data_IF_108775388959
#
_entry.id   IF_108775388959
#
_cell.length_a   1.000
_cell.length_b   1.000
_cell.length_c   1.000
_cell.angle_alpha   90.00
_cell.angle_beta   90.00
_cell.angle_gamma   90.00
#
_symmetry.space_group_name_H-M   'P 1'
#
loop_
_entity.id
_entity.type
_entity.pdbx_description
1 polymer ?
#
# COMPACT_ATOMS: atom_id res chain seq x y z
N UNK A 1 18.46 24.45 -13.88
CA UNK A 1 17.77 23.37 -13.64
C UNK A 1 16.25 24.07 -14.24
N UNK A 2 15.76 23.43 -15.58
CA UNK A 2 14.32 24.06 -16.35
C UNK A 2 13.10 23.80 -15.64
N UNK A 3 12.13 24.91 -15.06
CA UNK A 3 11.37 24.45 -14.24
C UNK A 3 10.42 23.71 -14.83
N UNK A 4 10.05 22.49 -16.38
CA UNK A 4 9.41 21.42 -16.38
C UNK A 4 10.20 20.65 -15.66
N UNK A 5 11.31 20.39 -16.20
CA UNK A 5 12.30 19.46 -15.66
C UNK A 5 12.22 19.04 -14.23
N UNK A 6 12.30 20.19 -13.41
CA UNK A 6 12.26 19.81 -11.72
C UNK A 6 10.60 19.77 -11.76
N UNK A 7 9.25 19.77 -12.15
CA UNK A 7 7.94 19.36 -11.62
C UNK A 7 7.55 17.96 -12.60
N UNK A 8 8.48 17.40 -13.21
CA UNK A 8 8.39 16.17 -14.31
C UNK A 8 8.77 14.98 -12.46
N UNK A 9 10.18 15.60 -11.93
CA UNK A 9 10.29 15.15 -11.12
C UNK A 9 10.09 14.22 -9.44
N UNK A 10 9.31 16.05 -9.74
CA UNK A 10 7.87 16.10 -8.25
C UNK A 10 7.21 15.07 -8.22
N UNK A 11 6.53 15.46 -9.49
CA UNK A 11 5.47 14.25 -9.73
C UNK A 11 5.50 12.44 -10.15
N UNK A 12 6.47 12.30 -10.39
CA UNK A 12 7.25 10.99 -9.98
C UNK A 12 7.13 10.59 -8.77
N UNK A 13 8.09 11.61 -8.19
CA UNK A 13 8.82 11.39 -6.79
C UNK A 13 7.16 10.67 -5.87
N UNK A 14 6.07 12.24 -6.08
CA UNK A 14 4.89 11.65 -5.20
C UNK A 14 4.12 10.54 -5.77
N UNK A 15 4.03 10.13 -7.08
CA UNK A 15 3.67 9.65 -7.13
C UNK A 15 4.13 8.04 -6.65
N UNK A 16 5.15 7.96 -6.38
CA UNK A 16 6.34 6.47 -5.78
C UNK A 16 5.75 6.21 -4.71
N UNK A 17 5.92 7.63 -3.90
CA UNK A 17 6.04 7.92 -2.57
C UNK A 17 4.41 7.08 -2.39
N UNK A 18 3.30 8.24 -2.87
CA UNK A 18 1.85 7.52 -2.27
C UNK A 18 1.64 5.94 -3.00
N UNK A 19 2.44 5.27 -4.05
CA UNK A 19 1.63 4.18 -4.39
C UNK A 19 2.29 3.42 -3.17
N UNK A 20 3.73 3.41 -3.20
CA UNK A 20 4.06 2.70 -1.51
C UNK A 20 3.78 3.14 -0.74
N UNK A 21 3.29 3.95 -0.23
CA UNK A 21 2.34 4.55 1.03
C UNK A 21 0.84 3.66 1.05
N UNK A 22 0.33 3.25 0.07
CA UNK A 22 -0.97 2.57 -0.55
C UNK A 22 -1.01 1.07 -0.39
N UNK A 23 0.21 0.58 -0.61
CA UNK A 23 0.96 -0.81 -0.97
C UNK A 23 0.78 -1.51 0.47
N UNK A 24 1.43 -0.81 1.00
CA UNK A 24 1.64 -1.11 2.36
C UNK A 24 0.44 -0.93 3.05
N UNK A 25 -0.29 0.32 3.27
CA UNK A 25 -1.23 0.23 4.04
C UNK A 25 -2.43 -0.84 3.41
N UNK A 26 -2.85 -1.11 2.25
CA UNK A 26 -3.47 -2.13 1.92
C UNK A 26 -2.73 -3.77 2.87
N UNK A 27 -1.79 -3.71 2.22
CA UNK A 27 -1.12 -5.23 2.83
C UNK A 27 -1.53 -5.06 4.68
N UNK A 28 -1.39 -4.10 5.28
CA UNK A 28 -1.91 -4.00 6.76
C UNK A 28 -3.32 -4.21 7.29
N UNK A 29 -3.91 -3.45 5.98
CA UNK A 29 -5.45 -3.43 5.84
C UNK A 29 -5.64 -5.20 6.25
N UNK A 30 -5.19 -6.04 5.80
CA UNK A 30 -5.56 -7.07 5.09
C UNK A 30 -5.05 -7.57 6.40
N UNK A 31 -4.17 -7.89 6.77
CA UNK A 31 -3.31 -8.34 8.29
C UNK A 31 -4.33 -8.11 9.25
N UNK A 32 -4.27 -7.14 9.31
CA UNK A 32 -4.95 -6.22 10.97
C UNK A 32 -6.45 -6.49 10.87
N UNK A 33 -7.02 -7.18 10.30
CA UNK A 33 -8.42 -7.80 10.16
C UNK A 33 -8.78 -9.23 10.39
N UNK A 34 -7.15 -9.56 10.24
CA UNK A 34 -7.47 -11.13 10.55
C UNK A 34 -7.95 -11.93 11.93
N UNK A 35 -7.51 -10.61 12.68
CA UNK A 35 -7.98 -11.55 14.52
C UNK A 35 -9.32 -11.47 14.36
N UNK A 36 -10.39 -10.02 13.93
CA UNK A 36 -11.62 -10.72 13.79
C UNK A 36 -12.19 -11.68 12.75
N UNK A 37 -11.66 -11.91 11.59
CA UNK A 37 -11.79 -12.83 10.73
C UNK A 37 -11.62 -14.14 11.48
N UNK A 38 -10.58 -14.81 11.91
CA UNK A 38 -10.40 -16.26 12.60
C UNK A 38 -11.12 -16.27 13.90
N UNK A 39 -11.27 -15.32 14.46
CA UNK A 39 -12.39 -15.37 15.87
C UNK A 39 -12.93 -14.60 16.07
N UNK A 40 -13.85 -14.54 15.37
CA UNK A 40 -15.01 -13.48 15.26
C UNK A 40 -16.21 -13.21 16.43
N UNK A 41 -16.24 -14.55 17.36
CA UNK A 41 -16.97 -13.96 18.51
C UNK A 41 -15.68 -13.91 19.57
N UNK A 42 -14.80 -13.26 19.50
CA UNK A 42 -13.70 -13.33 20.44
C UNK A 42 -13.81 -12.12 21.14
N UNK A 43 -14.41 -10.78 20.17
CA UNK A 43 -14.02 -9.53 19.97
C UNK A 43 -15.68 -8.51 20.64
N UNK A 44 -16.35 -9.39 20.98
CA UNK A 44 -17.85 -8.97 21.29
C UNK A 44 -18.79 -9.39 20.80
N UNK A 45 -20.27 -8.80 20.57
CA UNK A 45 -21.30 -8.81 20.00
C UNK A 45 -20.99 -8.46 18.60
N UNK A 46 -20.26 -7.02 18.23
CA UNK A 46 -20.11 -6.13 17.16
C UNK A 46 -19.56 -7.15 15.60
N UNK A 47 -19.04 -8.35 16.76
CA UNK A 47 -18.16 -9.44 15.15
C UNK A 47 -18.65 -10.48 15.43
N UNK A 48 -19.19 -10.96 16.30
CA UNK A 48 -20.40 -12.47 16.35
C UNK A 48 -20.83 -12.66 15.01
N UNK A 49 -21.35 -11.46 14.25
CA UNK A 49 -22.13 -11.88 13.41
C UNK A 49 -21.09 -11.94 11.60
N UNK A 50 -19.91 -11.73 11.62
CA UNK A 50 -18.91 -12.11 10.90
C UNK A 50 -18.71 -13.64 11.08
N UNK A 51 -19.32 -14.64 11.82
CA UNK A 51 -19.28 -16.03 12.12
C UNK A 51 -19.63 -16.59 11.01
N UNK A 52 -21.11 -15.82 10.42
CA UNK A 52 -21.75 -16.75 9.59
C UNK A 52 -21.30 -16.60 7.89
N UNK A 53 -20.14 -15.42 8.13
CA UNK A 53 -19.64 -15.07 6.39
C UNK A 53 -17.97 -15.05 6.46
N UNK A 54 -17.35 -15.85 7.64
CA UNK A 54 -15.88 -15.91 7.95
C UNK A 54 -15.59 -16.25 6.96
N UNK A 55 -15.88 -17.39 6.15
CA UNK A 55 -14.88 -18.15 4.78
C UNK A 55 -14.58 -16.19 3.42
N UNK A 56 -15.92 -15.54 3.17
CA UNK A 56 -16.12 -14.34 2.92
C UNK A 56 -14.91 -12.81 3.39
N UNK A 57 -14.58 -12.94 4.71
CA UNK A 57 -13.54 -12.10 5.62
C UNK A 57 -12.44 -12.78 5.56
N UNK A 58 -12.20 -14.27 5.37
CA UNK A 58 -10.97 -14.75 5.14
C UNK A 58 -10.70 -14.48 3.48
N UNK A 59 -11.37 -14.73 2.64
CA UNK A 59 -11.11 -13.90 1.10
C UNK A 59 -10.26 -12.42 1.57
N UNK A 60 -11.20 -11.56 2.24
CA UNK A 60 -10.96 -10.10 2.03
C UNK A 60 -9.51 -10.04 2.65
N UNK A 61 -9.41 -10.94 4.12
CA UNK A 61 -8.03 -10.82 4.55
C UNK A 61 -6.81 -11.42 3.39
N UNK A 62 -6.99 -12.50 2.61
CA UNK A 62 -6.16 -13.09 1.81
C UNK A 62 -6.20 -12.13 0.46
N UNK A 63 -6.91 -11.26 -0.07
CA UNK A 63 -7.15 -10.75 -1.19
C UNK A 63 -6.41 -9.20 -0.74
N UNK A 64 -6.77 -8.47 0.41
CA UNK A 64 -5.66 -7.83 1.19
C UNK A 64 -4.60 -7.83 1.11
N UNK A 65 -3.53 -8.66 1.31
CA UNK A 65 -2.40 -8.89 1.25
C UNK A 65 -1.54 -9.73 0.02
N UNK A 66 -2.42 -10.43 -0.86
CA UNK A 66 -2.22 -10.38 -2.17
C UNK A 66 -1.50 -8.69 -2.96
N UNK A 67 -3.37 -7.96 -3.25
CA UNK A 67 -3.12 -6.85 -3.30
C UNK A 67 -2.12 -5.47 -3.50
N UNK A 68 -1.90 -5.59 -1.38
CA UNK A 68 -0.62 -5.37 -0.96
C UNK A 68 0.56 -5.56 -1.71
N UNK A 69 0.73 -6.89 -1.81
CA UNK A 69 1.97 -7.37 -2.68
C UNK A 69 1.81 -7.19 -3.93
N UNK A 70 0.86 -6.91 -4.85
CA UNK A 70 1.07 -6.49 -6.43
C UNK A 70 1.27 -5.00 -6.24
N UNK A 71 1.21 -4.09 -4.93
CA UNK A 71 1.04 -2.97 -5.29
C UNK A 71 2.43 -2.64 -4.86
N UNK A 72 3.19 -3.36 -3.60
CA UNK A 72 4.65 -3.18 -3.45
C UNK A 72 5.86 -3.59 -4.98
N UNK A 73 5.30 -4.67 -5.91
CA UNK A 73 5.99 -5.09 -7.28
C UNK A 73 5.23 -3.89 -8.05
N UNK A 74 3.98 -3.20 -8.05
CA UNK A 74 3.85 -1.99 -8.67
C UNK A 74 5.21 -0.89 -8.56
N UNK A 75 5.58 -0.48 -7.07
CA UNK A 75 5.72 0.27 -7.15
C UNK A 75 7.20 0.20 -7.36
N UNK A 76 8.12 -1.17 -7.61
CA UNK A 76 9.15 -1.39 -7.62
C UNK A 76 9.41 -0.98 -9.11
N UNK A 77 7.99 -1.85 -9.94
CA UNK A 77 8.14 -1.48 -11.70
C UNK A 77 7.82 0.16 -11.74
N UNK A 78 7.52 1.20 -11.22
CA UNK A 78 7.43 2.13 -11.33
C UNK A 78 8.90 2.89 -10.77
N UNK A 79 9.44 2.52 -9.95
CA UNK A 79 10.74 2.91 -9.49
C UNK A 79 11.93 3.04 -11.03
N UNK A 80 11.68 1.62 -11.56
CA UNK A 80 12.43 1.10 -12.71
C UNK A 80 11.96 1.84 -13.66
N UNK A 81 10.66 2.34 -14.17
CA UNK A 81 10.14 2.70 -15.17
C UNK A 81 10.13 1.69 -16.30
N UNK A 82 9.36 0.76 -15.74
CA UNK A 82 9.27 -0.18 -16.46
C UNK A 82 8.21 0.45 -17.57
N UNK A 83 7.88 -0.16 -18.64
CA UNK A 83 7.14 0.39 -19.96
C UNK A 83 5.74 -0.09 -19.11
N UNK A 84 5.57 -1.88 -18.67
CA UNK A 84 4.45 -2.01 -18.10
C UNK A 84 3.52 -1.23 -16.60
N UNK A 85 4.72 -0.33 -16.16
CA UNK A 85 4.35 -0.47 -14.31
C UNK A 85 3.05 0.60 -14.58
N UNK A 86 2.42 1.59 -15.32
CA UNK A 86 1.18 2.01 -15.05
C UNK A 86 0.25 1.50 -15.19
N UNK A 87 0.28 0.40 -16.56
CA UNK A 87 -0.80 -0.82 -16.33
C UNK A 87 -1.18 -1.88 -15.06
N UNK A 88 0.58 -2.09 -14.22
CA UNK A 88 0.19 -2.53 -13.08
C UNK A 88 -0.80 -2.13 -11.93
N UNK A 89 -0.11 -0.34 -11.98
CA UNK A 89 -0.54 -0.12 -10.91
C UNK A 89 -1.78 0.62 -11.21
N UNK A 90 -2.72 0.18 -12.34
CA UNK A 90 -3.98 0.60 -12.14
C UNK A 90 -4.65 -0.67 -12.33
N UNK A 91 -4.20 -1.47 -12.20
CA UNK A 91 -4.80 -3.08 -12.04
C UNK A 91 -4.87 -3.14 -10.62
N UNK A 92 -3.79 -3.37 -10.16
CA UNK A 92 -3.73 -3.83 -8.41
C UNK A 92 -4.65 -2.07 -7.70
N UNK A 93 -4.63 -1.04 -8.15
CA UNK A 93 -5.35 -0.32 -7.27
C UNK A 93 -6.82 -0.24 -7.64
N UNK A 94 -7.44 -0.76 -9.16
CA UNK A 94 -9.08 -1.03 -9.41
C UNK A 94 -8.63 -2.81 -8.19
N UNK A 95 -7.97 -3.50 -8.44
CA UNK A 95 -8.75 -4.79 -7.88
C UNK A 95 -9.24 -4.51 -6.68
N UNK A 96 -7.96 -3.60 -5.52
CA UNK A 96 -8.27 -3.04 -4.48
C UNK A 96 -9.58 -2.24 -4.25
N UNK A 97 -9.57 -1.12 -4.91
CA UNK A 97 -10.94 -0.60 -4.67
C UNK A 97 -11.72 -1.50 -4.91
N UNK A 98 -11.92 -2.42 -5.63
CA UNK A 98 -13.37 -3.23 -5.65
C UNK A 98 -13.54 -4.30 -4.27
N UNK A 99 -12.76 -5.21 -4.08
CA UNK A 99 -12.57 -5.80 -2.86
C UNK A 99 -12.12 -5.17 -1.28
N UNK A 100 -12.23 -3.85 -1.65
CA UNK A 100 -12.20 -2.85 -0.28
C UNK A 100 -13.70 -1.88 -0.18
N UNK A 101 -14.47 -1.73 -1.81
CA UNK A 101 -16.10 -1.79 -1.58
C UNK A 101 -16.71 -2.61 -1.09
N UNK A 102 -16.40 -3.85 -1.97
CA UNK A 102 -17.29 -4.63 -1.31
C UNK A 102 -17.24 -5.36 0.02
N UNK A 103 -16.06 -5.26 0.80
CA UNK A 103 -15.73 -5.76 2.12
C UNK A 103 -16.20 -4.59 2.84
N UNK A 104 -16.43 -3.40 2.37
CA UNK A 104 -16.82 -2.13 3.09
C UNK A 104 -18.76 -1.81 3.03
N UNK A 105 -18.82 -2.68 2.12
CA UNK A 105 -20.54 -2.84 2.12
C UNK A 105 -21.17 -4.02 2.60
N UNK A 106 -20.19 -5.36 2.64
CA UNK A 106 -20.56 -6.34 3.47
C UNK A 106 -20.82 -5.84 4.71
N UNK A 107 -19.81 -5.49 5.54
CA UNK A 107 -19.55 -4.86 7.02
C UNK A 107 -20.25 -4.02 7.58
N UNK A 108 -20.84 -3.10 6.68
CA UNK A 108 -21.71 -1.95 7.02
C UNK A 108 -23.40 -2.87 7.03
N UNK A 109 -23.45 -3.98 6.28
CA UNK A 109 -24.70 -4.43 6.09
C UNK A 109 -24.74 -5.66 7.82
N UNK A 110 -23.52 -5.64 7.68
CA UNK A 110 -23.83 -7.27 9.42
C UNK A 110 -23.84 -6.10 10.45
N UNK A 111 -22.32 -5.16 10.50
CA UNK A 111 -22.18 -4.96 12.01
C UNK A 111 -22.48 -3.14 11.66
N UNK A 112 -22.27 -2.65 10.75
CA UNK A 112 -23.12 -0.80 11.29
C UNK A 112 -22.39 -0.26 10.82
N UNK A 113 -20.47 -0.81 10.26
CA UNK A 113 -19.48 0.09 10.26
C UNK A 113 -18.32 -0.96 9.19
N UNK A 114 -17.22 0.07 8.88
CA UNK A 114 -16.65 -0.83 8.29
C UNK A 114 -14.95 -0.63 8.06
N UNK A 115 -15.27 0.39 9.57
CA UNK A 115 -13.39 0.43 9.93
C UNK A 115 -12.71 -0.93 10.57
N UNK A 116 -11.60 -1.20 10.44
CA UNK A 116 -10.88 0.14 9.32
C UNK A 116 -10.17 0.13 8.06
N UNK A 117 -11.32 -0.38 7.43
CA UNK A 117 -11.39 -0.86 5.83
C UNK A 117 -12.04 0.25 5.08
N UNK A 118 -12.51 1.05 5.68
CA UNK A 118 -12.84 2.73 5.32
C UNK A 118 -12.07 3.34 4.74
N UNK A 119 -10.53 3.85 6.05
CA UNK A 119 -9.20 4.17 5.68
C UNK A 119 -8.55 3.44 4.29
N UNK A 120 -8.77 2.53 3.90
CA UNK A 120 -7.82 1.62 2.99
C UNK A 120 -8.45 1.74 1.79
N UNK A 121 -10.13 1.94 1.92
CA UNK A 121 -10.43 2.13 0.39
C UNK A 121 -10.44 3.60 0.12
N UNK A 122 -10.30 4.95 0.96
CA UNK A 122 -10.05 5.90 0.69
C UNK A 122 -8.68 6.17 0.34
N UNK A 123 -7.72 5.47 0.96
CA UNK A 123 -6.52 5.90 0.49
C UNK A 123 -6.67 5.50 -0.88
N UNK A 124 -6.97 3.89 -1.15
CA UNK A 124 -6.75 3.11 -2.79
C UNK A 124 -7.36 4.33 -3.41
N UNK A 125 -8.86 4.72 -3.35
CA UNK A 125 -9.44 5.52 -4.60
C UNK A 125 -8.79 7.12 -4.65
N UNK A 126 -8.07 7.43 -3.36
CA UNK A 126 -7.23 8.73 -3.63
C UNK A 126 -6.08 8.64 -4.66
N UNK A 127 -5.06 7.31 -4.65
CA UNK A 127 -4.05 6.98 -4.88
C UNK A 127 -4.68 6.54 -7.06
N UNK A 128 -5.73 6.30 -6.80
CA UNK A 128 -6.24 5.43 -8.21
C UNK A 128 -6.25 6.99 -9.01
N UNK A 129 -7.41 7.87 -8.04
CA UNK A 129 -8.09 8.74 -8.78
C UNK A 129 -6.52 10.10 -8.79
N UNK A 130 -5.47 9.75 -8.84
CA UNK A 130 -4.27 10.58 -8.48
C UNK A 130 -3.46 10.33 -9.72
N UNK A 131 -3.43 8.67 -9.66
CA UNK A 131 -2.90 7.65 -11.06
C UNK A 131 -3.79 8.03 -12.38
N UNK A 132 -5.02 8.06 -12.18
CA UNK A 132 -5.84 8.38 -13.64
C UNK A 132 -5.70 9.62 -13.75
N UNK A 133 -5.28 11.16 -13.02
CA UNK A 133 -4.68 11.85 -13.32
C UNK A 133 -3.51 12.09 -14.07
N UNK A 134 -2.29 11.50 -13.64
CA UNK A 134 -1.41 11.12 -14.23
C UNK A 134 -0.95 10.31 -15.84
N UNK A 135 -2.27 9.87 -16.09
CA UNK A 135 -2.69 8.47 -17.29
C UNK A 135 -2.92 10.01 -18.71
N UNK A 136 -3.31 11.16 -18.15
CA UNK A 136 -3.47 12.26 -19.33
C UNK A 136 -2.18 12.34 -20.13
N UNK A 137 -2.81 12.08 -21.48
CA UNK A 137 -1.65 12.27 -22.16
C UNK A 137 -0.46 12.85 -22.32
N UNK A 138 -0.82 14.35 -21.54
CA UNK A 138 0.18 15.87 -21.51
C UNK A 138 1.22 15.21 -20.53
N UNK A 139 0.84 14.58 -19.57
CA UNK A 139 1.46 14.50 -18.06
C UNK A 139 1.99 12.97 -18.10
N UNK A 140 1.57 12.23 -18.99
CA UNK A 140 1.95 10.58 -18.93
C UNK A 140 2.96 10.57 -19.48
N UNK A 141 3.77 11.52 -20.58
CA UNK A 141 4.76 11.15 -21.44
C UNK A 141 5.59 12.00 -20.82
N UNK A 142 5.45 12.98 -19.91
CA UNK A 142 6.40 13.60 -18.49
C UNK A 142 6.93 12.72 -17.21
N UNK A 143 5.59 12.14 -17.07
CA UNK A 143 6.11 11.34 -15.47
C UNK A 143 6.40 10.02 -15.74
N UNK A 144 6.05 9.31 -16.57
CA UNK A 144 6.11 8.36 -16.95
C UNK A 144 7.12 7.16 -17.47
N UNK A 145 7.08 7.97 -18.89
CA UNK A 145 7.61 6.90 -20.07
C UNK A 145 9.23 8.05 -20.65
N UNK A 146 9.83 9.17 -20.43
CA UNK A 146 10.84 9.66 -21.40
C UNK A 146 11.71 9.89 -20.62
N UNK A 147 12.22 11.07 -19.84
CA UNK A 147 13.01 12.08 -19.02
C UNK A 147 13.64 11.61 -17.66
N UNK A 148 12.57 10.45 -16.83
CA UNK A 148 12.89 10.19 -15.47
C UNK A 148 13.16 9.02 -15.15
N UNK A 149 13.13 8.02 -15.73
CA UNK A 149 13.17 6.82 -15.85
C UNK A 149 14.85 6.39 -15.99
N UNK A 150 15.46 7.62 -16.80
CA UNK A 150 16.75 7.52 -16.82
C UNK A 150 17.53 8.14 -15.82
N UNK A 151 16.61 8.83 -14.86
CA UNK A 151 17.56 9.29 -13.63
C UNK A 151 17.63 8.28 -12.43
N UNK A 152 18.78 7.64 -12.60
CA UNK A 152 19.06 7.03 -11.20
C UNK A 152 18.77 7.46 -10.25
N UNK A 153 19.21 8.45 -10.23
CA UNK A 153 19.40 9.34 -8.66
C UNK A 153 18.03 9.69 -8.28
N UNK A 154 17.87 10.45 -8.93
CA UNK A 154 15.58 10.85 -8.80
C UNK A 154 15.15 9.65 -8.31
N UNK A 155 15.28 8.43 -8.84
CA UNK A 155 14.17 7.17 -8.44
C UNK A 155 14.73 6.62 -7.75
N UNK A 156 16.14 6.46 -7.21
CA UNK A 156 17.19 5.90 -5.54
C UNK A 156 16.60 6.81 -4.55
N UNK A 157 16.11 8.26 -4.70
CA UNK A 157 16.05 9.05 -3.74
C UNK A 157 14.36 8.70 -3.30
N UNK A 158 13.35 8.99 -4.41
CA UNK A 158 12.16 8.64 -4.24
C UNK A 158 11.77 7.40 -3.49
N UNK A 159 12.71 5.69 -4.08
CA UNK A 159 12.72 4.82 -3.36
C UNK A 159 13.07 4.91 -1.93
N UNK A 160 14.26 5.52 -1.60
CA UNK A 160 14.77 5.85 -0.16
C UNK A 160 13.42 6.69 0.78
N UNK A 161 12.74 7.81 0.01
CA UNK A 161 11.94 8.62 0.68
C UNK A 161 10.36 7.83 0.68
N UNK A 162 10.28 6.46 -0.25
CA UNK A 162 9.21 5.42 -0.14
C UNK A 162 9.63 4.56 1.62
N UNK A 163 10.54 4.23 1.37
CA UNK A 163 11.23 3.25 2.61
C UNK A 163 10.61 4.43 4.29
N UNK A 164 11.02 5.27 4.09
CA UNK A 164 11.23 6.24 4.99
C UNK A 164 9.70 6.30 5.82
N UNK A 165 8.89 6.66 4.74
CA UNK A 165 7.46 7.03 4.89
C UNK A 165 6.19 6.05 5.37
N UNK A 166 7.18 4.58 4.70
CA UNK A 166 6.50 3.24 4.76
C UNK A 166 6.56 2.68 6.37
N UNK A 167 8.35 3.24 6.61
CA UNK A 167 8.57 3.24 8.08
C UNK A 167 8.05 3.59 9.55
N UNK A 168 7.48 5.26 8.60
CA UNK A 168 6.97 6.09 9.38
C UNK A 168 5.87 5.38 9.82
N UNK A 169 4.83 5.33 8.61
CA UNK A 169 3.57 4.52 8.66
C UNK A 169 3.62 3.70 9.87
N UNK A 170 4.27 2.42 9.80
CA UNK A 170 4.67 1.18 10.42
C UNK A 170 4.52 1.74 11.97
N UNK A 171 5.71 2.87 12.03
CA UNK A 171 5.81 3.28 13.82
C UNK A 171 4.64 3.56 14.38
N UNK A 172 3.62 4.22 13.25
CA UNK A 172 2.79 5.52 13.62
C UNK A 172 1.07 4.29 14.07
N UNK A 173 1.08 3.34 12.75
CA UNK A 173 -0.14 3.10 12.65
C UNK A 173 -1.50 2.55 13.29
N UNK A 174 -0.49 1.69 14.78
CA UNK A 174 -1.05 1.48 16.32
C UNK A 174 -1.96 2.35 16.61
N UNK A 175 -1.15 3.69 16.83
CA UNK A 175 -1.68 5.16 17.68
C UNK A 175 -3.25 5.38 16.25
N UNK A 176 -2.74 5.40 15.16
CA UNK A 176 -3.82 5.83 14.41
C UNK A 176 -5.21 5.13 14.39
N UNK A 177 -4.77 3.47 14.63
CA UNK A 177 -5.47 2.50 14.23
C UNK A 177 -6.74 2.35 15.99
N UNK A 178 -5.96 2.87 16.84
CA UNK A 178 -6.31 2.75 18.61
C UNK A 178 -7.68 2.80 18.73
N UNK A 179 -8.29 3.85 18.19
CA UNK A 179 -9.78 4.35 17.97
C UNK A 179 -10.91 3.21 17.61
N UNK A 180 -10.04 2.76 16.71
CA UNK A 180 -10.88 1.54 16.20
C UNK A 180 -10.85 -0.27 17.13
N UNK A 181 -9.93 -0.26 17.66
CA UNK A 181 -9.19 -1.66 17.74
C UNK A 181 -8.50 -1.73 19.20
N UNK A 182 -9.56 -0.51 19.82
CA UNK A 182 -9.94 -0.68 21.04
C UNK A 182 -11.29 -0.88 21.49
N UNK A 183 -11.58 -2.38 22.11
CA UNK A 183 -12.54 -3.31 22.61
C UNK A 183 -12.55 -3.43 24.09
N UNK A 184 -13.63 -3.02 24.70
CA UNK A 184 -13.98 -3.47 26.19
C UNK A 184 -12.52 -2.66 27.10
N UNK A 185 -12.00 -1.27 26.54
CA UNK A 185 -10.78 -1.16 27.05
C UNK A 185 -9.79 -0.98 27.24
N UNK A 186 -9.37 -2.51 26.12
CA UNK A 186 -8.11 -3.19 25.56
C UNK A 186 -8.12 -2.25 24.26
N UNK A 187 -6.57 -2.17 23.85
CA UNK A 187 -6.07 -2.22 22.52
C UNK A 187 -5.29 -2.98 22.01
N UNK A 188 -6.13 -3.94 20.67
CA UNK A 188 -6.04 -5.12 20.18
C UNK A 188 -4.80 -4.36 19.05
N UNK A 189 -4.77 -2.96 18.25
CA UNK A 189 -3.67 -3.03 17.96
C UNK A 189 -2.29 -2.85 18.86
N UNK A 190 -2.12 -2.79 19.75
CA UNK A 190 -0.69 -3.11 20.50
C UNK A 190 -0.02 -4.19 20.26
N UNK A 191 -0.77 -5.54 20.50
CA UNK A 191 -0.93 -6.82 19.53
C UNK A 191 0.80 -6.84 18.76
N UNK A 192 0.50 -5.66 17.81
CA UNK A 192 1.76 -5.24 16.56
C UNK A 192 2.69 -4.59 17.03
N UNK A 193 2.63 -3.79 17.90
CA UNK A 193 3.60 -3.11 18.79
C UNK A 193 4.98 -3.49 17.99
N UNK A 194 5.78 -5.02 18.65
CA UNK A 194 7.02 -5.35 18.75
C UNK A 194 7.24 -5.45 16.95
N UNK A 195 6.64 -6.25 16.25
CA UNK A 195 6.72 -6.75 14.96
C UNK A 195 6.98 -4.82 13.72
N UNK A 196 5.77 -4.46 14.53
CA UNK A 196 5.61 -3.26 13.47
C UNK A 196 7.17 -2.07 14.07
N UNK A 197 7.35 -2.12 15.31
CA UNK A 197 8.32 -1.38 15.68
C UNK A 197 9.64 -1.59 14.73
N UNK A 198 10.03 -3.35 14.58
CA UNK A 198 11.07 -3.51 13.99
C UNK A 198 10.77 -3.55 12.72
N UNK A 199 9.82 -3.59 11.61
CA UNK A 199 9.56 -3.63 10.24
C UNK A 199 9.77 -2.40 10.37
N UNK A 200 9.40 -0.80 10.93
CA UNK A 200 8.99 0.45 10.92
C UNK A 200 10.88 0.89 11.19
N UNK A 201 11.36 0.52 11.86
CA UNK A 201 13.02 0.76 12.14
C UNK A 201 13.68 0.32 10.97
N UNK A 202 13.79 -0.71 10.30
CA UNK A 202 14.32 -1.88 9.45
C UNK A 202 14.20 -0.83 8.06
N UNK A 203 12.59 -0.52 8.19
CA UNK A 203 12.66 0.11 6.74
C UNK A 203 13.10 1.88 6.77
N UNK A 204 13.31 2.79 7.80
CA UNK A 204 13.90 3.37 8.01
C UNK A 204 15.23 3.72 7.70
N UNK A 205 15.57 2.76 8.37
CA UNK A 205 17.20 2.20 8.25
C UNK A 205 17.72 1.93 6.84
N UNK A 206 17.26 1.35 5.98
CA UNK A 206 16.81 0.77 4.58
C UNK A 206 16.97 1.50 4.11
N UNK A 207 16.59 2.65 4.07
CA UNK A 207 15.98 3.92 3.32
C UNK A 207 17.28 4.98 3.23
N UNK A 208 17.92 4.73 4.67
CA UNK A 208 18.74 5.41 4.93
C UNK A 208 20.14 4.96 4.29
N UNK A 209 20.41 3.65 4.57
CA UNK A 209 21.45 2.68 3.95
C UNK A 209 21.11 3.18 2.12
N UNK A 210 19.69 2.89 2.03
CA UNK A 210 19.92 3.04 0.43
C UNK A 210 20.11 4.28 -0.68
N UNK A 211 20.00 5.58 0.22
CA UNK A 211 20.62 6.78 0.00
C UNK A 211 22.01 7.18 -0.03
N UNK A 212 22.93 6.45 1.05
CA UNK A 212 24.10 6.52 1.13
C UNK A 212 25.01 5.34 0.15
N UNK A 213 24.65 4.05 0.19
CA UNK A 213 25.45 3.04 -0.50
C UNK A 213 25.35 3.25 -2.30
N UNK A 214 26.13 3.85 -2.73
CA UNK A 214 26.33 3.80 -4.24
C UNK A 214 26.27 2.63 -4.98
N UNK A 215 26.32 1.37 -4.21
CA UNK A 215 26.50 0.09 -5.11
C UNK A 215 24.79 -1.00 -4.12
N UNK A 216 23.97 -0.41 -3.84
CA UNK A 216 23.04 -1.48 -3.86
C UNK A 216 22.13 -1.16 -5.69
N UNK A 217 22.08 -2.07 -5.65
CA UNK A 217 21.16 -2.85 -7.01
C UNK A 217 19.71 -3.03 -6.45
N UNK A 218 18.90 -2.89 -7.14
CA UNK A 218 17.17 -2.92 -7.16
C UNK A 218 17.26 -4.26 -7.12
N UNK A 219 16.63 -5.35 -6.56
CA UNK A 219 16.96 -6.65 -6.99
C UNK A 219 15.96 -7.45 -8.45
N UNK A 220 16.37 -7.80 -9.14
CA UNK A 220 16.11 -8.49 -10.45
C UNK A 220 14.43 -9.29 -10.28
N UNK A 221 13.58 -8.41 -10.65
CA UNK A 221 12.55 -9.39 -10.38
C UNK A 221 12.09 -10.15 -11.77
N UNK A 222 12.81 -10.26 -13.25
CA UNK A 222 12.42 -10.76 -13.99
C UNK A 222 12.80 -12.62 -13.96
N UNK A 223 12.65 -12.96 -12.58
CA UNK A 223 12.71 -14.51 -12.17
C UNK A 223 11.13 -14.82 -11.67
N UNK A 224 10.22 -14.05 -11.64
CA UNK A 224 9.29 -15.04 -11.17
C UNK A 224 8.12 -14.84 -11.81
N UNK A 225 8.09 -14.55 -12.74
CA UNK A 225 6.77 -14.68 -14.04
C UNK A 225 7.03 -14.36 -15.37
N UNK A 226 7.89 -15.21 -15.66
CA UNK A 226 7.71 -16.21 -17.52
C UNK A 226 6.79 -17.03 -17.26
N UNK A 227 5.54 -16.63 -17.29
CA UNK A 227 4.65 -17.67 -17.61
C UNK A 227 3.63 -17.42 -18.73
N UNK A 228 4.06 -17.37 -19.96
CA UNK A 228 3.64 -17.78 -21.29
C UNK A 228 2.07 -16.94 -21.48
N UNK A 229 2.01 -16.22 -22.25
CA UNK A 229 1.06 -15.54 -23.09
C UNK A 229 1.21 -14.04 -23.49
#
# INVERSE_FOLDING_TARGET
MNRRNWWVKLLRTIGIVLMGITAVFTLMGGAGTACVTLNPTGFGDKFSGIANLQWLYIIFVLGGIAIGIMGIRAVIYLIKGSKNSYRFILGTLLLGTVINLVHVFVSRALRGGSMPVDAVLYTNLFTLALFLLFGLPDIREAVVFKESAADNHANRDAAAITLGAAGLLFLTIQFLMAPTHTISSINYADVWHVSLTIIGVALIVSGILLKFNHKLHLPDTDVIFETNG
#
